data_IF_257281681915
#
_entry.id   IF_257281681915
#
_cell.length_a   1.000
_cell.length_b   1.000
_cell.length_c   1.000
_cell.angle_alpha   90.00
_cell.angle_beta   90.00
_cell.angle_gamma   90.00
#
_symmetry.space_group_name_H-M   'P 1'
#
loop_
_entity.id
_entity.type
_entity.pdbx_description
1 polymer ?
#
# COMPACT_ATOMS: atom_id res chain seq x y z
N UNK A 1 3.52 -8.24 9.08
CA UNK A 1 1.82 -7.87 7.82
C UNK A 1 2.26 -6.58 8.59
N UNK A 2 2.54 -5.68 9.68
CA UNK A 2 2.66 -4.10 9.44
C UNK A 2 4.02 -3.86 8.48
N UNK A 3 5.23 -4.42 8.85
CA UNK A 3 5.96 -3.55 7.93
C UNK A 3 5.85 -4.20 5.98
N UNK A 4 5.17 -4.99 6.00
CA UNK A 4 5.19 -5.15 4.62
C UNK A 4 4.14 -3.98 3.98
N UNK A 5 3.31 -3.54 4.49
CA UNK A 5 2.35 -2.17 4.08
C UNK A 5 3.07 -1.04 4.20
N UNK A 6 4.19 -0.94 5.30
CA UNK A 6 5.45 0.29 4.79
C UNK A 6 5.95 -0.39 3.68
N UNK A 7 6.71 -1.52 3.44
CA UNK A 7 7.48 -1.70 1.74
C UNK A 7 6.11 -1.61 0.64
N UNK A 8 5.15 -1.49 1.09
CA UNK A 8 4.30 -1.30 -0.36
C UNK A 8 4.21 0.01 -0.57
N UNK A 9 4.22 0.78 0.55
CA UNK A 9 3.85 2.19 0.53
C UNK A 9 5.19 2.94 -0.21
N UNK A 10 6.06 2.09 -0.13
CA UNK A 10 7.83 2.47 -0.35
C UNK A 10 7.59 2.22 -1.92
N UNK A 11 7.30 1.15 -2.16
CA UNK A 11 7.36 0.73 -3.63
C UNK A 11 6.31 1.47 -4.73
N UNK A 12 5.16 1.93 -3.91
CA UNK A 12 4.07 2.87 -4.47
C UNK A 12 4.44 4.36 -5.01
N UNK A 13 5.07 4.67 -3.88
CA UNK A 13 5.52 6.39 -3.96
C UNK A 13 7.18 6.40 -4.41
N UNK A 14 8.23 5.40 -4.32
CA UNK A 14 9.15 5.61 -4.99
C UNK A 14 9.55 5.88 -3.55
N UNK A 15 9.43 6.53 -2.40
CA UNK A 15 10.58 6.66 -1.31
C UNK A 15 9.79 6.25 0.15
N UNK A 16 10.96 6.42 0.94
CA UNK A 16 11.54 5.44 2.46
C UNK A 16 10.06 6.38 3.18
N UNK A 17 9.04 5.64 3.44
CA UNK A 17 8.13 6.13 4.26
C UNK A 17 8.45 5.94 5.85
N UNK A 18 8.35 6.69 6.49
CA UNK A 18 8.61 5.86 8.19
C UNK A 18 7.42 6.00 8.20
N UNK A 19 7.17 4.12 9.19
CA UNK A 19 5.89 3.64 9.62
C UNK A 19 4.93 5.00 10.60
N UNK A 20 5.54 5.61 10.97
CA UNK A 20 4.57 6.89 11.62
C UNK A 20 4.04 7.38 10.73
N UNK A 21 4.52 8.22 9.27
CA UNK A 21 4.25 8.63 8.16
C UNK A 21 2.90 8.10 7.60
N UNK A 22 3.02 6.56 7.68
CA UNK A 22 2.25 5.67 6.48
C UNK A 22 0.73 6.30 6.61
N UNK A 23 0.14 6.15 7.75
CA UNK A 23 -1.01 6.65 8.17
C UNK A 23 -1.69 8.15 7.27
N UNK A 24 -0.56 8.72 8.05
CA UNK A 24 -0.81 10.72 7.24
C UNK A 24 -0.83 10.44 5.80
N UNK A 25 0.32 9.86 5.38
CA UNK A 25 0.04 9.47 3.67
C UNK A 25 -1.08 9.21 3.09
N UNK A 26 -1.87 8.19 3.93
CA UNK A 26 -3.03 7.63 3.52
C UNK A 26 -4.20 8.31 3.60
N UNK A 27 -4.33 8.99 4.64
CA UNK A 27 -5.48 9.80 5.00
C UNK A 27 -5.72 11.05 4.67
N UNK A 28 -4.02 11.66 4.53
CA UNK A 28 -4.41 13.29 4.01
C UNK A 28 -3.61 13.36 2.57
N UNK A 29 -3.79 12.28 1.76
CA UNK A 29 -3.13 12.34 0.02
C UNK A 29 -4.32 11.51 -0.42
N UNK A 30 -4.23 11.78 -1.74
CA UNK A 30 -5.25 11.25 -3.05
C UNK A 30 -4.03 10.49 -3.37
N UNK A 31 -4.36 8.83 -3.59
CA UNK A 31 -4.16 7.67 -4.17
C UNK A 31 -2.39 8.60 -5.42
N UNK A 32 -3.27 9.17 -6.55
CA UNK A 32 -2.94 9.74 -7.79
C UNK A 32 -1.48 10.48 -7.50
N UNK A 33 -2.01 11.56 -6.33
CA UNK A 33 -0.37 12.04 -5.87
C UNK A 33 0.25 11.16 -5.03
N UNK A 34 0.71 10.24 -4.60
CA UNK A 34 1.28 9.31 -3.89
C UNK A 34 1.82 8.05 -4.65
N UNK A 35 1.38 7.96 -5.99
CA UNK A 35 2.54 7.30 -6.80
C UNK A 35 3.52 7.87 -7.37
N UNK A 36 4.79 7.19 -7.57
CA UNK A 36 6.11 7.12 -7.86
C UNK A 36 6.10 7.76 -9.67
N UNK A 37 6.34 8.94 -9.78
CA UNK A 37 5.98 9.64 -11.28
C UNK A 37 6.81 8.19 -12.57
N UNK A 38 7.74 7.63 -12.03
CA UNK A 38 8.00 6.60 -12.70
C UNK A 38 7.52 5.13 -12.93
N UNK A 39 6.66 5.41 -12.33
CA UNK A 39 5.35 4.36 -12.58
C UNK A 39 3.90 5.00 -13.41
N UNK A 40 4.39 5.84 -14.20
CA UNK A 40 3.09 7.16 -14.98
C UNK A 40 3.21 6.51 -16.18
N UNK A 41 2.05 5.78 -16.84
CA UNK A 41 1.57 5.30 -17.88
C UNK A 41 1.84 4.02 -17.84
N UNK A 42 2.58 2.85 -16.89
CA UNK A 42 3.11 1.63 -16.95
C UNK A 42 2.25 0.87 -15.69
N UNK A 43 1.98 1.79 -14.89
CA UNK A 43 1.09 1.22 -13.92
C UNK A 43 -0.32 1.56 -13.92
N UNK A 44 -1.27 0.71 -13.99
CA UNK A 44 -2.77 0.95 -14.30
C UNK A 44 -3.06 1.85 -12.73
N UNK A 45 -4.11 2.46 -12.89
CA UNK A 45 -4.77 3.58 -11.59
C UNK A 45 -5.14 2.53 -10.71
N UNK A 46 -6.00 1.32 -11.39
CA UNK A 46 -6.66 0.41 -11.35
C UNK A 46 -5.88 -0.80 -9.66
N UNK A 47 -5.03 -0.84 -10.50
CA UNK A 47 -3.81 -2.28 -9.69
C UNK A 47 -3.08 -1.28 -8.74
N UNK A 48 -3.33 -0.14 -8.47
CA UNK A 48 -2.32 0.87 -8.15
C UNK A 48 -3.28 1.19 -7.02
N UNK A 49 -4.52 1.37 -7.07
CA UNK A 49 -5.63 1.92 -5.84
C UNK A 49 -5.95 0.22 -5.33
N UNK A 50 -5.58 -0.99 -5.72
CA UNK A 50 -5.75 -2.45 -5.57
C UNK A 50 -4.63 -2.12 -4.42
N UNK A 51 -3.40 -2.50 -4.97
CA UNK A 51 -2.11 -2.20 -3.83
C UNK A 51 -1.86 -1.26 -2.77
N UNK A 52 -2.43 0.06 -2.61
CA UNK A 52 -2.71 0.83 -1.86
C UNK A 52 -3.96 0.33 -0.85
N UNK A 53 -4.76 -0.17 -1.05
CA UNK A 53 -6.09 -1.27 -0.24
C UNK A 53 -5.27 -1.91 0.47
N UNK A 54 -4.46 -2.77 -0.60
CA UNK A 54 -3.70 -3.93 0.11
C UNK A 54 -2.90 -3.15 1.41
N UNK A 55 -1.85 -2.39 1.06
CA UNK A 55 -1.32 -1.51 2.03
C UNK A 55 -1.71 -1.25 3.27
N UNK A 56 -2.74 -0.79 3.14
CA UNK A 56 -3.83 -0.32 4.46
C UNK A 56 -4.37 -1.59 4.93
N UNK A 57 -4.94 -2.26 5.08
CA UNK A 57 -5.20 -3.36 5.42
C UNK A 57 -4.09 -3.86 6.42
N UNK A 58 -2.57 -3.82 5.66
CA UNK A 58 -1.60 -4.31 6.31
C UNK A 58 -0.98 -3.33 7.74
N UNK A 59 -1.58 -1.92 7.60
CA UNK A 59 -1.06 -1.28 8.66
C UNK A 59 -2.40 -0.61 9.53
N UNK A 60 -3.21 -1.59 9.23
CA UNK A 60 -4.42 -1.82 10.80
C UNK A 60 -3.45 -1.74 11.75
N UNK A 61 -3.54 -0.25 12.92
CA UNK A 61 -3.15 -0.35 13.91
C UNK A 61 -3.06 -1.85 15.29
N UNK A 62 -4.82 -2.80 15.16
CA UNK A 62 -4.96 -3.56 15.62
C UNK A 62 -4.26 -4.94 14.92
N UNK A 63 -3.51 -5.91 15.42
CA UNK A 63 -2.59 -6.69 14.54
C UNK A 63 -4.06 -7.75 14.14
N UNK A 64 -4.93 -7.82 14.71
CA UNK A 64 -5.98 -9.37 14.71
C UNK A 64 -6.74 -9.06 13.13
N UNK A 65 -6.89 -7.31 12.82
CA UNK A 65 -7.33 -6.61 12.05
C UNK A 65 -6.28 -7.04 10.40
N UNK A 66 -5.24 -6.90 10.86
CA UNK A 66 -4.16 -6.88 9.76
C UNK A 66 -4.67 -8.73 9.00
N UNK A 67 -4.61 -8.54 7.21
CA UNK A 67 -4.52 -9.58 6.59
C UNK A 67 -3.88 -10.59 7.28
N UNK A 68 -3.89 -11.95 7.46
CA UNK A 68 -2.24 -12.88 7.09
C UNK A 68 -2.43 -13.27 6.35
N UNK A 69 -1.18 -13.99 6.02
CA UNK A 69 0.21 -14.40 5.12
C UNK A 69 -0.57 -15.25 3.69
N UNK A 70 -2.19 -15.76 3.91
CA UNK A 70 -2.48 -16.87 2.80
C UNK A 70 -3.24 -15.73 2.54
N UNK A 71 -3.69 -15.09 3.26
CA UNK A 71 -4.90 -14.20 2.59
C UNK A 71 -4.64 -13.31 1.45
N UNK A 72 -2.99 -12.83 2.13
CA UNK A 72 -2.06 -11.92 1.10
C UNK A 72 -1.72 -12.32 -0.36
N UNK A 73 -1.56 -13.73 -0.22
CA UNK A 73 -0.68 -14.04 -1.29
C UNK A 73 -1.65 -13.97 -2.63
N UNK A 74 -3.69 -14.35 -1.97
CA UNK A 74 -4.07 -14.59 -2.73
C UNK A 74 -5.10 -13.14 -3.10
N UNK A 75 -4.80 -12.15 -2.43
CA UNK A 75 -5.27 -11.07 -2.87
C UNK A 75 -4.48 -10.33 -3.96
N UNK A 76 -2.93 -10.20 -4.22
CA UNK A 76 -2.63 -10.01 -5.37
C UNK A 76 -3.16 -11.13 -6.48
N UNK A 77 -2.89 -11.83 -6.48
CA UNK A 77 -2.94 -13.39 -7.44
C UNK A 77 -4.62 -12.98 -8.15
N UNK A 78 -5.57 -12.51 -7.60
CA UNK A 78 -6.84 -12.73 -8.29
C UNK A 78 -6.95 -11.03 -9.08
N UNK A 79 -5.67 -10.78 -9.69
CA UNK A 79 -5.53 -10.05 -10.86
C UNK A 79 -6.32 -10.10 -12.35
#
# INVERSE_FOLDING_TARGET
>A
MYSLGTLLLDLLSGKHVPPSHALDLIRGKNFVMLMDSSLEGHFSKDNGTKLLRLALRCLQHEACERPNEKSLVTAPVSL
#
